data_IF_686493676912
#
_entry.id   IF_686493676912
#
_cell.length_a   1.000
_cell.length_b   1.000
_cell.length_c   1.000
_cell.angle_alpha   90.00
_cell.angle_beta   90.00
_cell.angle_gamma   90.00
#
_symmetry.space_group_name_H-M   'P 1'
#
loop_
_entity.id
_entity.type
_entity.pdbx_description
1 polymer ?
#
# COMPACT_ATOMS: atom_id res chain seq x y z
N UNK A 1 8.56 -15.74 32.52
CA UNK A 1 8.96 -15.50 31.47
C UNK A 1 10.06 -14.82 31.77
N UNK A 2 11.23 -14.83 31.83
CA UNK A 2 12.43 -14.27 32.33
C UNK A 2 12.52 -12.70 31.25
N UNK A 3 13.37 -11.65 31.94
CA UNK A 3 13.20 -10.28 31.16
C UNK A 3 13.78 -10.29 30.05
N UNK A 4 14.78 -11.60 29.99
CA UNK A 4 15.78 -11.81 28.39
C UNK A 4 14.68 -12.23 27.85
N UNK A 5 14.12 -13.19 27.94
CA UNK A 5 12.99 -13.65 27.15
C UNK A 5 12.00 -13.01 26.47
N UNK A 6 11.68 -11.70 27.10
CA UNK A 6 11.10 -11.16 26.95
C UNK A 6 11.62 -9.50 26.23
N UNK A 7 12.98 -9.57 25.86
CA UNK A 7 13.26 -8.67 25.32
C UNK A 7 13.45 -9.09 23.97
N UNK A 8 14.00 -10.89 24.06
CA UNK A 8 14.27 -11.34 22.93
C UNK A 8 12.88 -11.19 22.00
N UNK A 9 11.89 -11.47 22.56
CA UNK A 9 10.31 -11.60 21.90
C UNK A 9 9.93 -10.69 21.36
N UNK A 10 10.32 -9.83 22.20
CA UNK A 10 10.14 -7.97 21.40
C UNK A 10 10.89 -7.94 19.87
N UNK A 11 12.10 -7.94 20.41
CA UNK A 11 13.04 -8.05 19.26
C UNK A 11 13.12 -8.76 18.01
N UNK A 12 12.19 -10.05 18.46
CA UNK A 12 11.85 -11.13 17.13
C UNK A 12 10.52 -10.08 16.22
N UNK A 13 9.71 -9.77 17.44
CA UNK A 13 8.39 -9.31 16.78
C UNK A 13 9.41 -7.94 15.88
N UNK A 14 9.87 -6.70 16.43
CA UNK A 14 10.26 -5.79 15.85
C UNK A 14 10.87 -6.20 14.32
N UNK A 15 11.50 -7.02 14.12
CA UNK A 15 12.18 -7.77 12.51
C UNK A 15 11.45 -8.17 11.95
N UNK A 16 10.12 -8.67 12.34
CA UNK A 16 9.29 -9.27 11.33
C UNK A 16 8.61 -8.36 11.18
N UNK A 17 7.77 -7.09 12.49
CA UNK A 17 7.55 -5.97 11.56
C UNK A 17 8.00 -5.18 10.54
N UNK A 18 9.28 -4.85 10.67
CA UNK A 18 10.27 -4.28 9.77
C UNK A 18 9.94 -5.15 8.55
N UNK A 19 10.47 -5.95 8.30
CA UNK A 19 10.09 -7.05 7.40
C UNK A 19 8.95 -6.76 6.12
N UNK A 20 7.72 -7.32 7.07
CA UNK A 20 6.67 -6.41 6.64
C UNK A 20 6.16 -5.29 5.96
N UNK A 21 6.50 -4.46 6.78
CA UNK A 21 6.91 -2.86 6.30
C UNK A 21 7.35 -2.45 5.03
N UNK A 22 8.92 -3.08 4.80
CA UNK A 22 9.49 -3.07 3.90
C UNK A 22 8.64 -4.15 2.29
N UNK A 23 8.28 -5.05 2.89
CA UNK A 23 7.47 -5.71 1.59
C UNK A 23 5.96 -4.57 1.50
N UNK A 24 4.87 -4.35 2.32
CA UNK A 24 4.41 -3.47 1.97
C UNK A 24 4.91 -2.38 1.25
N UNK A 25 5.75 -1.59 1.41
CA UNK A 25 6.56 -0.32 0.60
C UNK A 25 6.50 -0.57 -0.49
N UNK A 26 7.47 -2.03 -0.81
CA UNK A 26 7.38 -2.38 -1.88
C UNK A 26 6.75 -2.71 -2.83
N UNK A 27 4.92 -3.08 -2.57
CA UNK A 27 3.78 -3.82 -3.23
C UNK A 27 3.47 -2.11 -3.49
N UNK A 28 3.20 -1.25 -2.77
CA UNK A 28 2.83 0.15 -2.40
C UNK A 28 3.69 0.84 -4.15
N UNK A 29 4.71 0.51 -4.01
CA UNK A 29 5.51 1.59 -5.04
C UNK A 29 5.56 0.34 -6.25
N UNK A 30 5.10 -0.45 -6.35
CA UNK A 30 4.51 -1.74 -7.93
C UNK A 30 3.24 -1.16 -8.30
N UNK A 31 2.54 -0.59 -7.71
CA UNK A 31 0.97 -0.43 -7.65
C UNK A 31 1.04 1.16 -8.47
N UNK A 32 1.90 1.69 -7.74
CA UNK A 32 2.08 3.34 -8.04
C UNK A 32 2.83 3.68 -9.60
N UNK A 33 3.85 2.46 -9.87
CA UNK A 33 4.29 2.37 -11.28
C UNK A 33 2.96 1.45 -12.10
N UNK A 34 2.37 0.78 -11.97
CA UNK A 34 1.52 -0.11 -12.41
C UNK A 34 0.10 0.69 -12.38
N UNK A 35 0.01 1.95 -11.75
CA UNK A 35 -0.88 3.12 -12.46
C UNK A 35 -0.80 4.14 -13.24
N UNK A 36 0.55 4.59 -13.02
CA UNK A 36 1.06 5.15 -14.21
C UNK A 36 1.69 4.56 -15.22
N UNK A 37 1.78 3.69 -15.66
CA UNK A 37 1.51 2.63 -16.79
C UNK A 37 0.39 2.73 -17.72
N UNK A 38 -0.72 2.23 -16.68
CA UNK A 38 -2.12 2.00 -16.87
C UNK A 38 -2.81 3.65 -17.29
N UNK A 39 -2.59 4.48 -16.59
CA UNK A 39 -2.84 5.68 -17.28
C UNK A 39 -1.96 6.28 -18.63
N UNK A 40 -0.98 5.88 -18.66
CA UNK A 40 -0.26 6.36 -19.94
C UNK A 40 -1.23 5.64 -21.26
N UNK A 41 -1.28 4.57 -20.68
CA UNK A 41 -2.04 3.22 -21.68
C UNK A 41 -3.60 4.00 -22.15
N UNK A 42 -4.50 4.65 -21.27
CA UNK A 42 -5.93 5.06 -21.13
C UNK A 42 -5.55 6.16 -21.78
N UNK A 43 -4.84 6.96 -21.78
CA UNK A 43 -4.89 8.44 -22.37
C UNK A 43 -4.61 7.82 -23.98
N UNK A 44 -3.48 7.00 -24.35
CA UNK A 44 -3.02 6.73 -25.56
C UNK A 44 -4.59 6.02 -26.47
N UNK A 45 -5.35 5.29 -25.94
CA UNK A 45 -6.51 4.62 -26.07
C UNK A 45 -7.39 5.74 -26.38
N UNK A 46 -7.66 6.72 -25.52
CA UNK A 46 -8.42 7.75 -25.84
C UNK A 46 -8.45 8.54 -26.92
N UNK A 47 -7.38 9.04 -27.37
CA UNK A 47 -6.76 9.83 -28.32
C UNK A 47 -6.87 8.94 -29.28
N UNK A 48 -6.56 7.52 -29.44
CA UNK A 48 -6.54 6.68 -30.87
C UNK A 48 -8.19 6.95 -31.42
N UNK A 49 -9.49 6.90 -29.80
CA UNK A 49 -10.61 6.89 -30.35
C UNK A 49 -11.18 7.96 -31.10
N UNK A 50 -10.35 8.92 -30.44
CA UNK A 50 -10.71 10.31 -31.10
C UNK A 50 -10.80 10.59 -32.00
N UNK A 51 -9.45 10.45 -32.45
CA UNK A 51 -8.97 10.21 -34.11
C UNK A 51 -9.53 9.35 -34.94
N UNK A 52 -9.93 8.78 -34.38
CA UNK A 52 -10.56 7.23 -35.47
C UNK A 52 -12.43 7.98 -35.50
N UNK A 53 -12.45 8.54 -34.42
CA UNK A 53 -14.19 9.38 -34.60
C UNK A 53 -13.62 10.57 -35.69
N UNK A 54 -13.08 11.53 -35.54
CA UNK A 54 -12.83 12.02 -35.86
C UNK A 54 -12.42 12.49 -37.70
N UNK A 55 -11.71 11.12 -38.10
CA UNK A 55 -11.07 10.95 -38.58
C UNK A 55 -12.26 10.08 -39.93
N UNK A 56 -13.47 9.50 -39.67
CA UNK A 56 -14.39 8.93 -40.18
C UNK A 56 -15.42 9.85 -39.95
N UNK A 57 -15.36 11.17 -39.77
CA UNK A 57 -16.74 11.82 -39.31
C UNK A 57 -18.07 11.83 -40.66
N UNK A 58 -19.08 11.44 -40.62
CA UNK A 58 -20.15 11.11 -41.38
C UNK A 58 -20.12 10.02 -42.26
N UNK A 59 -19.19 9.39 -41.81
CA UNK A 59 -18.73 7.90 -42.06
C UNK A 59 -20.49 7.06 -41.05
N UNK A 60 -21.34 5.56 -41.34
CA UNK A 60 -21.95 4.96 -40.58
C UNK A 60 -20.92 4.16 -40.12
N UNK A 61 -19.47 4.14 -39.99
CA UNK A 61 -18.69 3.71 -38.45
C UNK A 61 -18.33 4.89 -37.26
N UNK A 62 -19.04 5.99 -37.51
CA UNK A 62 -18.68 6.63 -36.56
C UNK A 62 -19.19 6.14 -35.41
N UNK A 63 -20.39 5.75 -35.38
CA UNK A 63 -21.60 5.18 -34.24
C UNK A 63 -20.52 3.82 -33.77
N UNK A 64 -19.58 3.18 -34.41
CA UNK A 64 -19.02 1.71 -33.77
C UNK A 64 -17.87 2.67 -33.00
N UNK A 65 -17.06 3.00 -33.67
CA UNK A 65 -16.14 3.36 -32.60
C UNK A 65 -16.29 4.24 -31.64
N UNK A 66 -17.72 5.41 -31.48
CA UNK A 66 -17.98 5.77 -30.00
C UNK A 66 -18.64 4.76 -28.85
N UNK A 67 -19.09 3.18 -29.74
CA UNK A 67 -19.39 2.89 -28.85
C UNK A 67 -18.13 1.80 -28.11
N UNK A 68 -17.26 2.05 -28.68
CA UNK A 68 -15.56 1.19 -28.91
C UNK A 68 -15.21 2.23 -27.89
N UNK A 69 -14.94 3.35 -27.62
CA UNK A 69 -14.42 4.33 -26.73
C UNK A 69 -15.45 4.12 -25.29
N UNK A 70 -17.07 4.40 -25.28
CA UNK A 70 -17.65 3.92 -24.06
C UNK A 70 -17.34 2.39 -23.60
N UNK A 71 -17.38 1.64 -24.46
CA UNK A 71 -16.92 0.34 -23.53
C UNK A 71 -15.58 0.67 -22.99
N UNK A 72 -14.27 0.54 -23.65
CA UNK A 72 -12.72 0.82 -23.40
C UNK A 72 -13.60 2.02 -21.96
N UNK A 73 -13.95 3.25 -21.90
CA UNK A 73 -14.08 3.76 -21.00
C UNK A 73 -14.32 3.26 -19.79
N UNK A 74 -15.65 2.41 -19.84
CA UNK A 74 -16.03 1.65 -18.56
C UNK A 74 -15.40 0.65 -18.05
N UNK A 75 -14.17 -0.18 -18.79
CA UNK A 75 -13.25 -1.07 -18.31
C UNK A 75 -12.60 -0.46 -17.46
N UNK A 76 -11.94 0.98 -18.44
CA UNK A 76 -11.34 2.25 -17.20
C UNK A 76 -11.78 2.28 -16.16
N UNK A 77 -13.00 2.51 -15.72
CA UNK A 77 -13.64 3.00 -14.55
C UNK A 77 -13.69 1.84 -13.60
N UNK A 78 -13.60 0.63 -13.90
CA UNK A 78 -13.66 -0.55 -13.14
C UNK A 78 -12.25 -0.76 -12.78
N UNK A 79 -11.61 -0.90 -13.35
CA UNK A 79 -9.78 -1.45 -13.36
C UNK A 79 -9.27 -0.10 -11.95
N UNK A 80 -9.49 1.16 -12.59
CA UNK A 80 -9.51 2.22 -11.38
C UNK A 80 -9.97 2.14 -10.12
N UNK A 81 -11.23 1.76 -10.00
CA UNK A 81 -11.76 1.69 -8.76
C UNK A 81 -11.10 -0.25 -8.29
N UNK A 82 -10.96 -0.69 -9.02
CA UNK A 82 -10.02 -2.12 -8.04
C UNK A 82 -8.47 -1.72 -8.19
N UNK A 83 -7.86 -0.38 -8.66
CA UNK A 83 -6.38 -0.46 -7.81
C UNK A 83 -6.49 0.63 -6.74
N UNK A 84 -7.50 1.14 -6.82
CA UNK A 84 -7.97 2.22 -5.58
C UNK A 84 -8.13 1.06 -4.56
N UNK A 85 -9.01 0.57 -4.76
CA UNK A 85 -9.45 -0.15 -3.67
C UNK A 85 -8.17 -1.05 -3.21
N UNK A 86 -7.09 -1.46 -3.98
CA UNK A 86 -5.71 -2.09 -3.38
C UNK A 86 -5.13 -1.70 -2.76
N UNK A 87 -4.82 -0.13 -3.57
CA UNK A 87 -3.85 1.23 -2.54
C UNK A 87 -4.53 1.25 -1.40
N UNK A 88 -5.75 1.24 -1.18
CA UNK A 88 -6.80 1.65 0.43
C UNK A 88 -6.52 0.37 1.29
N UNK A 89 -6.15 -0.86 0.92
CA UNK A 89 -6.10 -1.96 1.53
C UNK A 89 -4.65 -2.35 1.86
N UNK A 90 -3.77 -1.53 0.71
CA UNK A 90 -1.78 -1.82 1.07
C UNK A 90 -1.41 -0.56 2.41
N UNK A 91 -2.41 0.85 1.69
CA UNK A 91 -2.21 1.42 2.90
C UNK A 91 -2.23 1.46 4.31
N UNK A 92 -3.88 0.72 4.74
CA UNK A 92 -4.50 0.33 6.20
C UNK A 92 -3.41 -0.33 6.33
N UNK A 93 -2.83 -1.77 5.62
CA UNK A 93 -2.01 -2.85 5.94
C UNK A 93 -0.83 -1.92 7.06
N UNK A 94 -0.39 -1.32 6.34
CA UNK A 94 0.87 -0.12 6.76
C UNK A 94 0.67 0.44 7.78
N UNK A 95 -0.51 1.14 7.82
CA UNK A 95 -0.79 2.13 9.19
C UNK A 95 -0.47 1.10 10.25
N UNK A 96 -1.34 0.09 10.08
CA UNK A 96 -0.99 -1.17 10.86
C UNK A 96 0.05 -1.60 11.66
N UNK A 97 0.85 -2.10 10.78
CA UNK A 97 2.25 -1.87 11.32
C UNK A 97 3.06 -1.36 11.48
N UNK A 98 2.87 -0.20 11.41
CA UNK A 98 3.82 1.24 12.20
C UNK A 98 2.64 1.10 13.52
N UNK A 99 1.58 0.95 13.91
CA UNK A 99 1.09 1.45 15.12
C UNK A 99 1.45 -0.17 16.22
N UNK A 100 1.92 -0.72 15.65
CA UNK A 100 1.82 -2.77 15.99
C UNK A 100 4.08 -1.71 16.31
N UNK A 101 4.55 -1.08 15.07
CA UNK A 101 5.94 -1.07 15.90
C UNK A 101 6.40 -0.34 16.86
N UNK A 102 5.39 1.33 16.82
CA UNK A 102 5.19 2.12 18.03
C UNK A 102 4.95 1.35 19.25
N UNK A 103 3.90 0.43 19.55
CA UNK A 103 3.72 -0.49 21.07
C UNK A 103 4.58 -1.36 20.90
N UNK A 104 5.16 -1.88 20.11
CA UNK A 104 6.41 -3.03 20.40
C UNK A 104 7.35 -1.88 20.99
N UNK A 105 7.81 -0.67 20.69
CA UNK A 105 8.30 0.10 21.06
C UNK A 105 8.50 0.72 22.75
N UNK A 106 6.88 0.90 22.55
CA UNK A 106 6.75 1.10 24.09
C UNK A 106 7.03 0.19 25.51
N UNK A 107 6.42 -1.32 24.77
CA UNK A 107 6.22 -2.18 25.48
C UNK A 107 7.72 -2.38 25.64
N UNK A 108 8.98 -2.46 25.43
CA UNK A 108 10.22 -2.43 25.36
C UNK A 108 10.68 -1.30 26.00
N UNK A 109 9.85 -0.17 26.18
CA UNK A 109 10.18 0.80 27.23
C UNK A 109 10.08 1.02 28.64
N UNK A 110 8.72 -0.07 28.57
CA UNK A 110 8.73 -0.11 30.28
C UNK A 110 9.54 -1.43 30.26
N UNK A 111 9.39 -2.20 29.88
CA UNK A 111 11.18 -3.24 30.27
C UNK A 111 12.35 -3.07 30.42
N UNK A 112 12.75 -2.24 29.97
CA UNK A 112 13.64 -1.02 30.39
C UNK A 112 13.66 -0.42 31.38
N UNK A 113 13.04 0.19 31.93
CA UNK A 113 12.23 0.89 33.21
C UNK A 113 12.09 0.10 34.38
N UNK A 114 11.29 -1.12 33.98
CA UNK A 114 11.31 -2.25 34.91
C UNK A 114 12.58 -3.25 35.88
N UNK A 115 13.43 -3.01 34.58
CA UNK A 115 14.56 -3.66 35.09
C UNK A 115 15.38 -2.40 35.83
N UNK A 116 15.30 -1.35 35.79
CA UNK A 116 16.45 -0.25 36.36
C UNK A 116 15.65 -0.26 37.86
N UNK A 117 14.11 0.22 37.93
CA UNK A 117 13.35 -0.11 39.68
C UNK A 117 13.94 -1.18 40.03
N UNK A 118 14.09 -2.71 39.36
CA UNK A 118 14.20 -3.93 39.88
C UNK A 118 15.85 -3.88 40.69
N UNK A 119 16.71 -2.87 39.57
CA UNK A 119 18.12 -3.20 40.05
C UNK A 119 18.24 -2.31 40.81
N UNK A 120 17.81 -0.95 41.37
CA UNK A 120 17.54 0.16 42.20
C UNK A 120 17.40 -0.76 43.74
N UNK A 121 15.68 -1.34 43.60
CA UNK A 121 15.31 -1.92 44.58
C UNK A 121 16.07 -3.03 45.21
N UNK A 122 17.43 -3.58 44.10
CA UNK A 122 18.42 -4.58 44.86
C UNK A 122 19.49 -4.34 45.28
N UNK A 123 19.95 -2.80 45.09
CA UNK A 123 20.87 -2.04 45.46
C UNK A 123 21.08 -1.18 46.09
N UNK A 124 19.75 -0.27 46.72
CA UNK A 124 19.59 0.54 47.51
C UNK A 124 20.24 0.55 48.86
N UNK A 125 20.72 1.66 49.44
CA UNK A 125 21.31 1.45 50.57
C UNK A 125 20.02 1.61 51.91
#
# INVERSE_FOLDING_TARGET
MSIKEKELKINQQLRQVNLEQEEKCQEIQELEELEADYFSIHQQEQQYYQALIFNNEGSQYTGHFIKLDDEANRIHQYERQRLEDIAERLVSEEVQLRDKEEELYIQRAQLFSDIERVEDDRYGH
#
